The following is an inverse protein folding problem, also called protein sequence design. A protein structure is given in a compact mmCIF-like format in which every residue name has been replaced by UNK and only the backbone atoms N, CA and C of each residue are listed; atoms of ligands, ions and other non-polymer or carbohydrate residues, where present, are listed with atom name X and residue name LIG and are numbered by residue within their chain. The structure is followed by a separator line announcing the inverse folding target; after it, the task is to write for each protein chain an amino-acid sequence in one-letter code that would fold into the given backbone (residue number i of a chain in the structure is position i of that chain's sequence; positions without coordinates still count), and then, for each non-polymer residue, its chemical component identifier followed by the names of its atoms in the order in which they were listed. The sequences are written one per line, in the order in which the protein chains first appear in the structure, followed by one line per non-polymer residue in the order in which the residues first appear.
data_IF_233427236956
#
_entry.id   IF_233427236956
#
_cell.length_a   1.000
_cell.length_b   1.000
_cell.length_c   1.000
_cell.angle_alpha   90.00
_cell.angle_beta   90.00
_cell.angle_gamma   90.00
#
_symmetry.space_group_name_H-M   'P 1'
#
loop_
_entity.id
_entity.type
_entity.pdbx_description
1 polymer ?
#
# COMPACT_ATOMS: atom_id res chain seq x y z
N UNK A 1 11.86 23.82 -7.37
CA UNK A 1 10.74 24.09 -7.44
C UNK A 1 10.67 25.04 -8.85
N UNK A 2 9.99 24.95 -10.02
CA UNK A 2 9.45 25.68 -10.97
C UNK A 2 8.30 26.12 -10.86
N UNK A 3 8.52 27.78 -10.60
CA UNK A 3 7.02 28.23 -10.25
C UNK A 3 5.86 28.16 -11.98
N UNK A 4 5.18 27.67 -11.52
CA UNK A 4 4.11 27.35 -12.65
C UNK A 4 2.74 28.69 -12.60
N UNK A 5 2.63 29.52 -11.95
CA UNK A 5 1.58 30.19 -11.54
C UNK A 5 1.47 31.19 -12.66
N UNK A 6 0.36 31.38 -13.38
CA UNK A 6 -0.08 31.95 -14.54
C UNK A 6 0.85 31.73 -15.89
N UNK A 7 1.04 30.28 -15.98
CA UNK A 7 1.34 29.73 -16.77
C UNK A 7 0.98 28.12 -17.47
N UNK A 8 -0.39 28.92 -17.95
CA UNK A 8 -1.44 27.77 -18.31
C UNK A 8 -1.08 27.41 -19.67
N UNK A 9 -1.17 26.17 -20.12
CA UNK A 9 -0.90 25.57 -21.58
C UNK A 9 0.38 24.35 -21.47
N UNK A 10 0.58 24.27 -22.98
CA UNK A 10 1.67 23.45 -23.13
C UNK A 10 2.97 24.00 -23.00
N UNK A 11 4.16 23.30 -21.74
CA UNK A 11 5.81 23.75 -22.12
C UNK A 11 6.91 22.72 -22.22
N UNK A 12 7.84 23.14 -22.56
CA UNK A 12 8.72 22.04 -22.50
C UNK A 12 9.42 22.54 -21.34
N UNK A 13 10.20 21.58 -20.49
CA UNK A 13 11.06 21.69 -20.10
C UNK A 13 12.08 21.00 -20.08
N UNK A 14 13.30 21.90 -20.12
CA UNK A 14 14.48 21.84 -21.01
C UNK A 14 15.71 21.35 -19.11
N UNK A 15 16.15 19.99 -19.28
CA UNK A 15 17.24 20.75 -18.05
C UNK A 15 18.57 19.99 -19.03
N UNK A 16 19.58 21.39 -18.44
CA UNK A 16 20.95 20.99 -19.35
C UNK A 16 21.38 20.94 -17.71
N UNK A 17 22.51 19.68 -17.86
CA UNK A 17 23.40 19.43 -17.26
C UNK A 17 25.16 19.85 -18.10
N UNK A 18 26.01 20.19 -17.39
CA UNK A 18 27.26 20.61 -18.18
C UNK A 18 28.20 20.05 -16.79
N UNK A 19 29.46 18.80 -17.37
CA UNK A 19 30.35 18.77 -16.95
C UNK A 19 31.47 19.56 -16.69
N UNK A 20 31.32 20.66 -17.59
CA UNK A 20 32.70 21.39 -18.14
C UNK A 20 33.00 21.22 -19.70
N UNK A 21 32.93 20.01 -20.42
CA UNK A 21 33.08 19.52 -20.94
C UNK A 21 32.12 19.02 -22.28
N UNK A 22 31.08 18.69 -21.56
CA UNK A 22 29.96 17.83 -22.05
C UNK A 22 29.16 18.77 -21.60
N UNK A 23 27.76 18.42 -22.19
CA UNK A 23 26.30 19.90 -22.21
C UNK A 23 25.48 18.19 -22.52
N UNK A 24 24.66 17.78 -21.21
CA UNK A 24 23.29 16.57 -21.72
C UNK A 24 22.37 17.63 -21.76
N UNK A 25 21.46 17.60 -22.01
CA UNK A 25 19.83 17.94 -22.45
C UNK A 25 18.92 16.65 -22.29
N UNK A 26 17.64 16.95 -21.30
CA UNK A 26 16.62 16.01 -21.56
C UNK A 26 15.17 17.07 -21.35
N UNK A 27 14.36 16.70 -22.63
CA UNK A 27 13.74 17.81 -22.86
C UNK A 27 12.16 16.73 -22.45
N UNK A 28 11.06 17.23 -21.76
CA UNK A 28 10.09 16.83 -21.14
C UNK A 28 9.44 17.96 -21.58
N UNK A 29 8.02 17.41 -22.02
CA UNK A 29 6.55 18.44 -22.50
C UNK A 29 5.94 18.02 -21.28
N UNK A 30 5.00 19.31 -20.72
CA UNK A 30 3.80 19.58 -19.52
C UNK A 30 3.12 19.81 -20.31
N UNK A 31 1.76 19.56 -19.96
CA UNK A 31 0.84 20.74 -19.89
C UNK A 31 0.25 21.03 -18.23
N UNK A 32 0.36 22.93 -18.54
CA UNK A 32 -0.27 23.10 -17.31
C UNK A 32 -1.75 23.42 -16.71
N UNK A 33 -2.54 22.78 -16.32
CA UNK A 33 -4.06 23.18 -16.38
C UNK A 33 -4.58 23.98 -15.56
N UNK A 34 -5.05 24.75 -15.59
CA UNK A 34 -5.97 25.30 -14.43
C UNK A 34 -6.88 25.13 -13.75
N UNK A 35 -6.37 24.83 -12.30
CA UNK A 35 -7.31 24.21 -11.63
C UNK A 35 -7.83 24.83 -10.35
N UNK A 36 -9.12 25.25 -9.92
CA UNK A 36 -9.16 25.49 -8.69
C UNK A 36 -9.42 25.05 -7.19
N UNK A 37 -8.37 23.95 -7.70
CA UNK A 37 -7.80 23.10 -6.37
C UNK A 37 -6.74 23.74 -5.85
N UNK A 38 -6.46 24.17 -4.60
CA UNK A 38 -5.72 24.93 -4.22
C UNK A 38 -4.09 24.50 -3.52
N UNK A 39 -4.32 22.86 -3.87
CA UNK A 39 -3.28 22.04 -3.38
C UNK A 39 -2.12 22.21 -4.13
N UNK A 40 -1.35 22.42 -3.68
CA UNK A 40 0.19 22.17 -4.58
C UNK A 40 1.17 21.11 -3.95
N UNK A 41 0.97 20.78 -2.94
CA UNK A 41 1.28 19.21 -2.63
C UNK A 41 1.03 18.06 -2.97
N UNK A 42 2.07 17.26 -3.46
CA UNK A 42 2.20 16.01 -4.35
C UNK A 42 1.24 14.72 -2.83
N UNK A 43 0.81 14.36 -3.91
CA UNK A 43 0.24 12.95 -3.11
C UNK A 43 1.18 11.90 -2.98
N UNK A 44 2.42 12.08 -1.50
CA UNK A 44 2.93 10.96 -1.70
C UNK A 44 2.92 9.53 -1.04
N UNK A 45 1.81 9.32 -1.00
CA UNK A 45 1.71 7.70 -0.39
C UNK A 45 0.21 7.88 -0.47
N UNK A 46 -0.57 6.55 -0.31
CA UNK A 46 -1.91 5.74 -0.80
C UNK A 46 -2.38 4.90 0.62
N UNK A 47 -3.10 4.81 1.15
CA UNK A 47 -3.69 3.56 1.83
C UNK A 47 -4.21 2.78 0.76
N UNK A 48 -3.74 1.43 1.07
CA UNK A 48 -4.19 0.22 0.27
C UNK A 48 -4.68 -1.14 0.89
N UNK A 49 -6.03 -0.93 0.91
CA UNK A 49 -6.88 -1.69 1.44
C UNK A 49 -6.68 -3.06 0.75
N UNK A 50 -7.08 -3.72 1.25
CA UNK A 50 -6.72 -5.66 0.05
C UNK A 50 -7.93 -6.20 0.26
N UNK A 51 -8.66 -5.90 0.58
CA UNK A 51 -10.09 -6.50 0.46
C UNK A 51 -11.22 -5.36 1.67
N UNK A 52 -12.49 -5.16 0.78
CA UNK A 52 -13.27 -4.46 0.90
C UNK A 52 -14.29 -5.20 2.39
N UNK A 53 -14.75 -4.71 3.49
CA UNK A 53 -15.08 -4.73 4.59
C UNK A 53 -16.22 -5.21 4.21
N UNK A 54 -17.22 -5.26 3.29
CA UNK A 54 -18.56 -5.95 2.68
C UNK A 54 -18.54 -6.31 1.77
N UNK A 55 -18.80 -7.34 1.38
CA UNK A 55 -19.25 -8.58 0.48
C UNK A 55 -19.90 -7.95 -0.59
N UNK A 56 -21.23 -6.87 -0.17
CA UNK A 56 -22.26 -6.57 -1.02
C UNK A 56 -21.32 -4.79 -1.53
N UNK A 57 -20.80 -4.33 -1.03
CA UNK A 57 -20.50 -3.26 -1.41
C UNK A 57 -19.05 -3.25 -2.57
N UNK A 58 -18.12 -3.96 -1.40
CA UNK A 58 -17.00 -4.55 -2.51
C UNK A 58 -17.25 -5.58 -3.54
N UNK A 59 -18.56 -6.19 -4.12
CA UNK A 59 -18.57 -7.14 -4.71
C UNK A 59 -17.48 -7.09 -6.28
N UNK A 60 -17.32 -5.79 -6.42
CA UNK A 60 -16.62 -5.95 -7.67
C UNK A 60 -14.68 -5.25 -7.34
N UNK A 61 -14.80 -4.95 -6.50
CA UNK A 61 -13.44 -4.95 -5.69
C UNK A 61 -12.88 -6.26 -5.29
N UNK A 62 -13.33 -6.82 -4.31
CA UNK A 62 -12.90 -7.88 -4.56
C UNK A 62 -13.24 -9.17 -5.49
N UNK A 63 -13.68 -9.09 -6.23
CA UNK A 63 -13.60 -9.93 -7.51
C UNK A 63 -12.74 -10.00 -8.25
N UNK A 64 -12.11 -8.46 -8.29
CA UNK A 64 -10.49 -8.37 -8.98
C UNK A 64 -9.27 -8.59 -8.06
N UNK A 65 -9.40 -8.09 -7.02
CA UNK A 65 -8.73 -8.76 -6.04
C UNK A 65 -8.40 -10.30 -6.00
N UNK A 66 -9.67 -11.05 -5.71
CA UNK A 66 -8.86 -12.38 -5.80
C UNK A 66 -8.44 -12.88 -7.18
N UNK A 67 -8.35 -12.15 -8.18
CA UNK A 67 -7.51 -12.83 -9.50
C UNK A 67 -6.02 -12.11 -9.18
N UNK A 68 -5.74 -11.21 -8.47
CA UNK A 68 -4.58 -10.70 -8.62
C UNK A 68 -3.46 -11.32 -8.00
N UNK A 69 -2.39 -11.59 -8.75
CA UNK A 69 -1.33 -12.17 -8.73
C UNK A 69 -0.38 -11.48 -7.98
N UNK A 70 0.53 -12.72 -7.52
CA UNK A 70 1.75 -11.51 -6.78
C UNK A 70 2.44 -10.54 -7.78
N UNK A 71 2.43 -10.59 -8.89
CA UNK A 71 3.10 -9.96 -10.05
C UNK A 71 1.93 -8.74 -10.34
N UNK A 72 0.81 -9.06 -10.20
CA UNK A 72 0.09 -7.77 -10.20
C UNK A 72 0.05 -6.75 -8.79
N UNK A 73 0.63 -7.55 -8.22
CA UNK A 73 0.40 -6.56 -7.02
C UNK A 73 2.15 -5.78 -6.87
N UNK A 74 2.97 -6.35 -7.37
CA UNK A 74 4.33 -5.17 -8.10
C UNK A 74 3.84 -4.51 -9.01
N UNK A 75 2.96 -4.90 -9.88
CA UNK A 75 2.76 -3.73 -10.91
C UNK A 75 2.13 -2.97 -10.30
N UNK A 76 1.40 -2.88 -9.15
CA UNK A 76 0.48 -1.84 -8.36
C UNK A 76 1.72 -0.67 -8.28
N UNK A 77 2.79 -1.41 -7.31
CA UNK A 77 3.71 -0.59 -6.71
C UNK A 77 4.82 0.27 -7.76
N UNK A 78 5.00 -0.19 -8.84
CA UNK A 78 5.59 0.06 -9.99
C UNK A 78 4.75 1.36 -10.38
N UNK A 79 3.41 1.03 -10.93
CA UNK A 79 2.77 2.39 -11.24
C UNK A 79 2.35 3.27 -9.86
N UNK A 80 2.51 2.94 -8.49
CA UNK A 80 2.41 3.91 -7.88
C UNK A 80 3.75 5.02 -7.70
N UNK A 81 4.48 4.17 -7.77
CA UNK A 81 6.39 4.74 -7.82
C UNK A 81 6.29 5.85 -9.38
N UNK A 82 5.19 5.21 -10.57
CA UNK A 82 5.69 6.11 -11.45
C UNK A 82 5.23 7.62 -11.60
N UNK A 83 3.89 7.87 -10.58
CA UNK A 83 3.09 9.14 -10.52
C UNK A 83 4.03 9.32 -9.16
N UNK A 84 5.31 9.43 -9.06
CA UNK A 84 6.22 9.62 -7.26
C UNK A 84 5.26 9.73 -6.38
N UNK A 85 4.61 8.81 -6.04
CA UNK A 85 4.61 7.96 -4.95
C UNK A 85 5.34 7.97 -4.25
N UNK A 86 5.93 7.38 -3.18
CA UNK A 86 7.34 7.28 -2.26
C UNK A 86 6.86 5.84 -1.12
N UNK A 87 5.80 6.51 -0.65
CA UNK A 87 4.82 5.44 0.56
C UNK A 87 3.79 4.72 0.48
N UNK A 88 3.36 3.16 0.86
CA UNK A 88 2.46 2.92 0.88
C UNK A 88 2.13 2.30 2.19
N UNK A 89 0.45 2.42 2.38
CA UNK A 89 0.19 1.81 3.72
C UNK A 89 -0.57 0.27 3.37
N UNK A 90 -0.34 -0.50 3.82
CA UNK A 90 -1.06 -1.65 4.02
C UNK A 90 -2.16 -1.51 5.45
N UNK A 91 -3.34 -1.55 4.77
CA UNK A 91 -4.38 -1.10 6.14
C UNK A 91 -4.08 -2.16 7.24
N UNK A 92 -4.03 -3.45 6.83
CA UNK A 92 -4.24 -4.96 7.07
C UNK A 92 -4.09 -6.31 6.32
N UNK A 93 -3.34 -7.21 7.28
CA UNK A 93 -3.07 -7.84 6.49
C UNK A 93 -3.97 -9.37 6.41
N UNK A 94 -5.27 -8.96 6.80
CA UNK A 94 -6.19 -10.27 7.27
C UNK A 94 -7.64 -9.96 6.71
N UNK A 95 -8.59 -10.58 6.67
CA UNK A 95 -10.02 -10.21 6.33
C UNK A 95 -10.86 -11.32 7.26
N UNK A 96 -12.03 -10.94 7.37
CA UNK A 96 -13.02 -11.86 7.77
C UNK A 96 -14.27 -11.72 7.15
N UNK A 97 -14.41 -12.68 6.14
CA UNK A 97 -15.26 -12.81 5.15
C UNK A 97 -16.63 -12.04 5.39
N UNK A 98 -17.56 -12.43 7.17
CA UNK A 98 -18.44 -12.31 7.11
C UNK A 98 -18.67 -11.00 8.12
N UNK A 99 -17.67 -10.04 8.18
CA UNK A 99 -17.21 -8.92 8.46
C UNK A 99 -18.26 -7.93 7.99
N UNK A 100 -19.23 -7.21 9.20
CA UNK A 100 -20.12 -5.59 8.77
C UNK A 100 -20.12 -5.00 9.58
N UNK A 101 -18.99 -4.95 10.54
CA UNK A 101 -19.08 -3.26 11.61
C UNK A 101 -19.46 -4.45 13.04
N UNK A 102 -19.60 -5.59 13.42
CA UNK A 102 -20.40 -6.04 14.51
C UNK A 102 -19.39 -6.20 15.40
N UNK A 103 -19.33 -5.95 16.91
CA UNK A 103 -18.19 -6.09 17.63
C UNK A 103 -17.97 -7.73 17.87
N UNK A 104 -17.11 -8.40 17.60
CA UNK A 104 -16.33 -9.62 18.35
C UNK A 104 -15.41 -9.72 19.26
N UNK A 105 -15.16 -10.54 19.33
CA UNK A 105 -14.02 -11.10 20.58
C UNK A 105 -13.24 -12.09 19.51
N UNK A 106 -11.84 -12.21 20.20
CA UNK A 106 -11.20 -12.60 19.74
C UNK A 106 -10.41 -14.09 19.49
N UNK A 107 -11.46 -14.84 20.19
CA UNK A 107 -12.53 -16.09 20.47
C UNK A 107 -13.02 -16.38 19.39
N UNK A 108 -14.55 -15.88 18.68
CA UNK A 108 -15.42 -15.95 17.94
C UNK A 108 -14.75 -15.32 16.99
N UNK A 109 -13.25 -14.95 16.60
CA UNK A 109 -13.03 -14.19 15.45
C UNK A 109 -12.35 -15.14 14.34
N UNK A 110 -12.78 -15.35 13.06
CA UNK A 110 -12.11 -16.67 12.03
C UNK A 110 -11.82 -15.54 11.02
N UNK A 111 -10.99 -14.60 11.38
CA UNK A 111 -10.03 -13.85 10.33
C UNK A 111 -9.34 -15.05 9.47
N UNK A 112 -9.07 -14.53 7.47
CA UNK A 112 -8.09 -15.09 7.32
C UNK A 112 -6.87 -14.31 6.51
N UNK A 113 -5.71 -14.91 7.05
CA UNK A 113 -4.66 -13.71 6.18
C UNK A 113 -4.40 -13.78 5.01
N UNK A 114 -3.82 -12.45 4.31
CA UNK A 114 -3.54 -12.26 3.06
C UNK A 114 -2.08 -12.75 2.73
N UNK A 115 -1.29 -13.57 3.52
CA UNK A 115 -0.49 -14.13 3.89
C UNK A 115 0.20 -15.16 4.36
N UNK A 116 1.28 -16.03 4.25
CA UNK A 116 1.02 -17.65 4.51
C UNK A 116 1.29 -17.32 6.48
N UNK A 117 0.81 -16.90 7.16
CA UNK A 117 0.55 -17.06 8.35
C UNK A 117 0.53 -18.28 8.93
N UNK A 118 1.04 -18.37 10.31
CA UNK A 118 0.71 -19.32 11.07
C UNK A 118 0.13 -19.03 12.38
N UNK A 119 -0.50 -17.65 12.58
CA UNK A 119 -1.45 -17.47 13.62
C UNK A 119 -2.93 -17.47 13.62
N UNK A 120 -3.37 -16.99 11.97
CA UNK A 120 -4.28 -17.16 11.62
C UNK A 120 -5.43 -18.07 11.11
N UNK A 121 -6.06 -18.57 11.35
CA UNK A 121 -6.79 -19.76 10.82
C UNK A 121 -7.20 -20.56 9.83
N UNK A 122 -6.92 -19.57 8.86
CA UNK A 122 -6.99 -19.98 7.56
C UNK A 122 -6.38 -18.89 6.70
N UNK A 123 -5.85 -19.07 5.90
CA UNK A 123 -5.79 -17.85 4.67
C UNK A 123 -6.74 -17.74 3.37
N UNK A 124 -6.79 -16.32 2.85
CA UNK A 124 -8.14 -15.96 1.68
C UNK A 124 -7.53 -16.98 0.84
N UNK A 125 -8.69 -17.01 0.23
CA UNK A 125 -8.74 -17.47 -1.69
C UNK A 125 -8.55 -16.20 -2.27
N UNK A 126 -7.54 -15.90 -2.43
CA UNK A 126 -6.90 -15.03 -3.49
C UNK A 126 -5.31 -15.71 -4.31
N UNK A 127 -5.30 -15.50 -5.70
CA UNK A 127 -4.46 -15.85 -6.29
C UNK A 127 -3.06 -15.49 -5.72
N UNK A 128 -2.93 -14.56 -5.44
CA UNK A 128 -1.28 -14.24 -4.72
C UNK A 128 -1.04 -14.93 -3.80
N UNK A 129 0.35 -15.77 -3.99
CA UNK A 129 1.26 -16.58 -2.61
C UNK A 129 1.16 -15.88 -1.81
N UNK A 130 1.77 -15.04 -1.65
CA UNK A 130 2.57 -13.67 -1.15
C UNK A 130 2.57 -12.46 -1.41
N UNK A 131 1.25 -11.31 -0.97
CA UNK A 131 1.09 -10.50 -1.70
C UNK A 131 1.89 -9.45 -0.74
N UNK A 132 2.21 -9.81 0.80
CA UNK A 132 3.16 -8.88 1.44
C UNK A 132 4.19 -9.19 1.01
N UNK A 133 4.94 -10.24 0.55
CA UNK A 133 6.68 -10.18 -0.14
C UNK A 133 6.75 -9.69 -1.40
N UNK A 134 5.50 -10.04 -2.07
CA UNK A 134 4.96 -9.12 -3.80
C UNK A 134 5.59 -7.77 -3.52
N UNK A 135 4.62 -7.36 -2.73
CA UNK A 135 4.57 -5.70 -1.80
C UNK A 135 5.79 -5.03 -1.76
N UNK A 136 6.85 -6.15 -0.80
CA UNK A 136 7.85 -5.49 0.15
C UNK A 136 9.28 -5.61 -1.45
N UNK A 137 8.89 -6.88 -1.72
CA UNK A 137 10.10 -6.63 -2.29
C UNK A 137 10.22 -6.35 -3.84
N UNK A 138 8.95 -5.16 -4.24
CA UNK A 138 8.95 -4.33 -5.49
C UNK A 138 9.04 -2.99 -4.64
N UNK A 139 8.66 -2.52 -3.56
CA UNK A 139 8.84 -1.45 -2.33
C UNK A 139 10.64 -1.39 -2.51
N UNK A 140 11.15 -2.41 -2.37
CA UNK A 140 12.52 -2.21 -2.03
C UNK A 140 13.35 -1.92 -3.38
N UNK A 141 13.18 -2.18 -4.10
CA UNK A 141 13.67 -2.14 -6.13
C UNK A 141 13.24 -0.89 -6.36
N UNK A 142 12.31 0.09 -5.98
CA UNK A 142 11.96 1.24 -6.31
C UNK A 142 12.25 2.36 -5.44
N UNK A 143 12.73 2.16 -4.18
CA UNK A 143 12.77 3.15 -2.81
C UNK A 143 11.99 3.76 -2.04
N UNK A 144 10.58 2.68 -2.18
CA UNK A 144 9.61 3.23 -1.60
C UNK A 144 9.63 2.70 0.23
N UNK A 145 8.52 3.17 0.96
CA UNK A 145 8.41 3.06 2.17
C UNK A 145 7.23 2.41 2.53
N UNK A 146 7.33 1.30 2.94
CA UNK A 146 5.60 0.55 3.35
C UNK A 146 5.13 0.48 5.19
N UNK A 147 4.35 0.92 5.60
CA UNK A 147 3.93 1.14 6.89
C UNK A 147 3.03 -0.11 6.78
N UNK A 148 3.04 -0.96 7.51
CA UNK A 148 2.62 -2.49 7.41
C UNK A 148 1.70 -2.65 9.00
N UNK A 149 0.01 -2.32 8.06
CA UNK A 149 -0.90 -2.13 9.13
C UNK A 149 -1.19 -3.40 9.61
N UNK A 150 -1.11 -3.97 11.04
CA UNK A 150 -1.81 -5.01 11.86
C UNK A 150 -3.60 -5.11 11.57
N UNK A 151 -3.41 -3.87 11.14
CA UNK A 151 -5.59 -3.98 11.53
C UNK A 151 -5.81 -4.64 12.71
N UNK A 152 -7.05 -4.17 12.75
CA UNK A 152 -8.12 -4.66 14.35
C UNK A 152 -8.83 -6.34 14.48
N UNK A 153 -7.69 -7.16 14.74
CA UNK A 153 -8.59 -8.72 14.68
C UNK A 153 -9.82 -8.86 15.18
N UNK A 154 -10.23 -8.42 16.44
CA UNK A 154 -11.56 -8.36 16.61
C UNK A 154 -11.81 -7.17 16.55
N UNK A 155 -13.01 -6.55 16.31
CA UNK A 155 -13.27 -5.15 16.02
C UNK A 155 -13.92 -4.54 16.96
N UNK A 156 -13.39 -3.70 17.50
CA UNK A 156 -13.62 -2.61 19.23
C UNK A 156 -13.30 -3.80 20.46
N UNK A 157 -12.50 -5.07 20.01
CA UNK A 157 -12.41 -5.52 21.13
C UNK A 157 -10.81 -5.10 21.68
N UNK A 158 -10.98 -4.42 22.91
CA UNK A 158 -9.91 -3.67 23.67
C UNK A 158 -9.08 -4.79 25.03
N UNK A 159 -9.48 -5.56 24.79
CA UNK A 159 -8.98 -6.66 26.05
C UNK A 159 -7.80 -6.81 25.67
N UNK A 160 -7.17 -6.84 27.06
CA UNK A 160 -5.43 -7.73 27.18
C UNK A 160 -5.58 -8.98 25.76
N UNK A 161 -6.29 -9.91 25.85
CA UNK A 161 -6.14 -11.03 24.77
C UNK A 161 -6.12 -10.55 23.49
N UNK A 162 -6.92 -9.48 23.16
CA UNK A 162 -6.58 -8.76 22.11
C UNK A 162 -5.29 -8.42 21.26
N UNK A 163 -4.60 -7.60 22.90
CA UNK A 163 -3.57 -7.04 22.64
C UNK A 163 -2.67 -7.84 22.43
N UNK A 164 -2.61 -9.23 23.39
CA UNK A 164 -1.18 -9.97 23.16
C UNK A 164 -1.55 -11.00 21.47
N UNK A 165 -2.60 -10.77 21.00
CA UNK A 165 -2.91 -11.19 19.48
C UNK A 165 -2.45 -10.34 19.04
N UNK A 166 -2.64 -9.02 18.87
CA UNK A 166 -1.64 -8.23 17.80
C UNK A 166 -0.37 -8.31 18.15
N UNK A 167 0.30 -8.14 19.28
CA UNK A 167 1.68 -8.54 19.38
C UNK A 167 2.69 -9.35 18.49
N UNK A 168 1.46 -10.52 19.11
CA UNK A 168 2.26 -11.81 17.87
C UNK A 168 2.26 -11.50 16.50
N UNK A 169 0.83 -10.94 16.09
CA UNK A 169 1.04 -10.70 14.65
C UNK A 169 2.04 -10.02 14.46
N UNK A 170 2.50 -8.65 14.77
CA UNK A 170 3.50 -7.94 14.35
C UNK A 170 4.78 -8.63 15.01
N UNK A 171 4.90 -9.37 15.62
CA UNK A 171 5.93 -10.16 16.11
C UNK A 171 6.33 -11.33 14.47
N UNK A 172 5.31 -12.01 14.30
CA UNK A 172 5.30 -13.05 12.96
C UNK A 172 5.60 -11.57 11.52
N UNK A 173 5.04 -11.35 11.66
CA UNK A 173 5.11 -9.92 9.82
C UNK A 173 6.91 -9.51 9.84
N UNK A 174 7.14 -9.08 11.27
CA UNK A 174 8.38 -8.70 11.61
C UNK A 174 9.91 -9.44 11.37
N UNK A 175 9.08 -11.21 12.35
CA UNK A 175 10.43 -12.32 11.56
C UNK A 175 10.32 -12.68 10.33
N UNK A 176 8.89 -12.65 9.22
CA UNK A 176 8.71 -13.13 8.07
C UNK A 176 9.39 -12.01 7.28
N UNK A 177 9.20 -10.44 7.29
CA UNK A 177 9.53 -9.39 6.21
C UNK A 177 10.45 -8.22 6.97
N UNK A 178 10.70 -8.43 8.09
CA UNK A 178 11.32 -7.55 8.79
C UNK A 178 13.42 -7.42 8.21
N UNK A 179 13.38 -7.75 7.08
CA UNK A 179 14.02 -7.86 6.02
C UNK A 179 14.23 -7.29 5.40
N UNK A 180 13.16 -6.88 4.78
CA UNK A 180 13.06 -5.46 3.37
C UNK A 180 13.40 -4.32 4.36
N UNK A 181 14.29 -3.21 3.35
CA UNK A 181 14.67 -2.30 3.87
C UNK A 181 13.16 -1.35 3.71
N UNK A 182 12.63 -1.67 2.75
CA UNK A 182 11.03 -1.18 2.58
C UNK A 182 10.14 -0.77 3.50
N UNK A 183 10.16 -2.08 4.82
CA UNK A 183 9.29 -2.11 5.75
C UNK A 183 9.50 -1.15 6.63
N UNK A 184 8.90 0.07 6.46
CA UNK A 184 9.19 1.06 7.35
C UNK A 184 9.39 1.08 8.52
N UNK A 185 7.89 1.09 9.17
CA UNK A 185 6.81 0.73 10.40
C UNK A 185 5.76 0.18 10.17
N UNK A 186 5.02 0.15 11.56
CA UNK A 186 4.03 -0.34 11.94
C UNK A 186 3.16 0.30 11.66
N UNK A 187 1.70 0.18 11.11
CA UNK A 187 0.65 1.30 10.97
C UNK A 187 -0.50 -0.02 12.28
N UNK A 188 -0.38 0.98 12.94
CA UNK A 188 -2.15 0.52 14.32
C UNK A 188 -2.96 1.49 14.26
#
# INVERSE_FOLDING_TARGET
MIPMKDKVGKHKVILKVSDGKRVYRKTKEIEVIQSDIRSIQQISGAWTGIYHWSEEEGKHWNQDIKKMTDDHWREMIRSMHKIEMDMVVIQEVFRHQAYNGSSTTVEDYTGKAFYPSKLYPGRMDIAAEDLIEAILSEADKQGMQVLMGVGMFAWFDFTPESLEWHKRVAKELWDMYGHHESFYAFYV
#
